data_IF_970661905599
#
_entry.id   IF_970661905599
#
_cell.length_a   1.000
_cell.length_b   1.000
_cell.length_c   1.000
_cell.angle_alpha   90.00
_cell.angle_beta   90.00
_cell.angle_gamma   90.00
#
_symmetry.space_group_name_H-M   'P 1'
#
loop_
_entity.id
_entity.type
_entity.pdbx_description
1 polymer ?
#
# COMPACT_ATOMS: atom_id res chain seq x y z
N UNK A 1 14.00 5.87 2.84
CA UNK A 1 14.23 5.18 3.94
C UNK A 1 13.24 4.09 3.67
N UNK A 2 14.01 2.91 3.85
CA UNK A 2 13.13 1.64 3.56
C UNK A 2 12.90 1.21 5.23
N UNK A 3 11.03 1.15 4.97
CA UNK A 3 11.02 -0.01 6.32
C UNK A 3 9.86 -1.01 6.04
N UNK A 4 9.64 -2.05 6.75
CA UNK A 4 9.11 -3.15 6.92
C UNK A 4 8.06 -3.38 7.89
N UNK A 5 7.00 -4.21 7.91
CA UNK A 5 6.53 -4.21 8.64
C UNK A 5 5.06 -5.43 8.34
N UNK A 6 4.40 -6.21 9.33
CA UNK A 6 3.53 -7.17 9.36
C UNK A 6 2.37 -6.50 9.76
N UNK A 7 1.51 -6.24 8.70
CA UNK A 7 0.32 -5.39 8.81
C UNK A 7 -0.72 -6.61 8.12
N UNK A 8 -2.30 -6.41 8.47
CA UNK A 8 -3.47 -7.11 8.03
C UNK A 8 -3.74 -6.35 6.72
N UNK A 9 -3.84 -6.80 5.57
CA UNK A 9 -4.21 -6.05 4.78
C UNK A 9 -5.94 -5.96 4.43
N UNK A 10 -6.02 -4.60 4.73
CA UNK A 10 -7.82 -4.24 4.48
C UNK A 10 -8.27 -4.28 3.13
N UNK A 11 -7.45 -4.04 2.10
CA UNK A 11 -8.05 -3.27 0.55
C UNK A 11 -7.43 -2.27 -0.06
N UNK A 12 -7.75 -2.11 -1.04
CA UNK A 12 -7.06 -0.85 -1.97
C UNK A 12 -8.18 -0.19 -2.89
N UNK A 13 -8.25 1.10 -3.72
CA UNK A 13 -8.71 1.42 -4.03
C UNK A 13 -8.14 2.68 -4.91
N UNK A 14 -8.52 2.51 -6.21
CA UNK A 14 -8.35 3.44 -7.03
C UNK A 14 -9.11 4.99 -7.39
N UNK A 15 -8.41 6.06 -7.48
CA UNK A 15 -8.85 7.26 -7.79
C UNK A 15 -8.32 8.29 -8.21
N UNK A 16 -9.29 8.81 -9.63
CA UNK A 16 -8.33 10.17 -9.90
C UNK A 16 -7.53 11.19 -9.19
N UNK A 17 -6.62 11.59 -9.55
CA UNK A 17 -5.65 12.84 -9.02
C UNK A 17 -6.87 14.42 -9.40
N UNK A 18 -6.18 14.56 -7.65
CA UNK A 18 -7.18 16.63 -7.43
C UNK A 18 -7.08 17.12 -9.12
N UNK A 19 -5.37 17.06 -9.02
CA UNK A 19 -4.83 17.92 -9.92
C UNK A 19 -5.27 17.76 -10.91
N UNK A 20 -4.57 16.39 -11.25
CA UNK A 20 -4.19 15.70 -12.80
C UNK A 20 -5.56 14.93 -12.76
N UNK A 21 -6.78 15.07 -13.04
CA UNK A 21 -7.51 13.93 -13.36
C UNK A 21 -7.14 12.57 -14.16
N UNK A 22 -6.23 12.51 -15.47
CA UNK A 22 -5.51 11.92 -16.04
C UNK A 22 -4.78 10.57 -15.33
N UNK A 23 -4.38 11.13 -14.05
CA UNK A 23 -3.51 9.90 -13.47
C UNK A 23 -4.37 9.48 -12.21
N UNK A 24 -4.16 8.30 -12.27
CA UNK A 24 -5.12 7.16 -11.27
C UNK A 24 -4.04 6.90 -9.90
N UNK A 25 -4.38 6.95 -9.19
CA UNK A 25 -3.66 7.15 -7.59
C UNK A 25 -4.18 5.94 -7.18
N UNK A 26 -3.47 4.66 -6.84
CA UNK A 26 -4.32 3.67 -6.15
C UNK A 26 -3.52 3.51 -4.21
N UNK A 27 -4.51 3.86 -3.50
CA UNK A 27 -4.67 3.63 -2.43
C UNK A 27 -4.19 2.27 -1.24
N UNK A 28 -3.67 1.78 -0.94
CA UNK A 28 -4.01 0.64 -0.14
C UNK A 28 -3.98 0.74 1.55
N UNK A 29 -4.96 0.66 2.13
CA UNK A 29 -5.31 0.27 3.51
C UNK A 29 -4.93 -0.93 4.21
N UNK A 30 -3.94 -0.81 5.10
CA UNK A 30 -3.09 -1.67 6.19
C UNK A 30 -3.29 -1.53 7.43
N UNK A 31 -3.70 -2.42 8.28
CA UNK A 31 -4.04 -2.17 10.35
C UNK A 31 -2.61 -2.89 10.43
N UNK A 32 -2.16 -2.16 11.65
CA UNK A 32 -0.60 -2.59 12.25
C UNK A 32 -0.98 -2.53 13.62
N UNK A 33 -1.76 -3.66 14.15
CA UNK A 33 -2.03 -3.47 15.59
C UNK A 33 -4.03 -2.95 15.48
N UNK A 34 -3.12 -2.02 16.31
CA UNK A 34 -4.66 -0.33 16.48
C UNK A 34 -4.32 0.68 15.77
N UNK A 35 -3.58 1.25 14.46
CA UNK A 35 -3.47 1.40 13.89
C UNK A 35 -3.62 1.26 12.23
N UNK A 36 -4.75 2.19 11.62
CA UNK A 36 -4.53 1.96 9.92
C UNK A 36 -3.69 3.11 9.39
N UNK A 37 -2.63 2.19 8.46
CA UNK A 37 -1.84 2.45 7.48
C UNK A 37 -2.67 2.81 6.36
N UNK A 38 -2.50 4.11 5.45
CA UNK A 38 -2.93 4.49 4.08
C UNK A 38 -1.75 4.83 3.42
N UNK A 39 -1.91 4.55 1.98
CA UNK A 39 -0.19 4.96 1.15
C UNK A 39 -0.71 4.12 -0.04
N UNK A 40 0.31 5.16 -0.82
CA UNK A 40 0.38 4.81 -2.28
C UNK A 40 0.97 3.78 -2.88
N UNK A 41 0.59 2.75 -3.76
CA UNK A 41 1.25 1.34 -3.85
C UNK A 41 2.35 1.67 -5.39
N UNK A 42 3.22 1.24 -5.18
CA UNK A 42 3.68 1.12 -6.58
C UNK A 42 2.83 -0.33 -7.65
N UNK A 43 3.28 0.49 -9.08
CA UNK A 43 2.49 0.06 -9.90
C UNK A 43 2.60 -0.87 -10.55
N UNK A 44 3.46 -1.69 -10.21
CA UNK A 44 4.21 -3.22 -10.23
C UNK A 44 3.18 -3.97 -9.23
N UNK A 45 3.11 -3.79 -7.77
CA UNK A 45 2.01 -4.08 -7.06
C UNK A 45 0.89 -3.94 -7.38
N UNK A 46 0.34 -3.03 -8.33
CA UNK A 46 -0.93 -2.96 -8.08
C UNK A 46 -1.46 -4.00 -9.81
N UNK A 47 -0.94 -3.97 -10.04
CA UNK A 47 -0.80 -4.84 -11.23
C UNK A 47 -0.78 -6.59 -11.16
N UNK A 48 0.03 -6.84 -10.28
CA UNK A 48 0.67 -8.19 -9.79
C UNK A 48 0.33 -8.81 -9.06
N UNK A 49 0.39 -8.01 -7.26
CA UNK A 49 0.01 -8.48 -6.62
C UNK A 49 -1.32 -8.03 -5.63
N UNK A 50 -1.68 -7.04 -5.70
CA UNK A 50 -2.65 -6.59 -4.96
C UNK A 50 -3.74 -7.80 -5.19
N UNK A 51 -4.54 -7.49 -7.10
CA UNK A 51 -5.43 -8.32 -7.18
C UNK A 51 -5.55 -9.42 -6.44
N UNK A 52 -4.06 -10.41 -6.32
CA UNK A 52 -4.40 -11.28 -5.74
C UNK A 52 -4.43 -11.86 -4.44
N UNK A 53 -4.53 -10.31 -3.66
CA UNK A 53 -4.19 -10.58 -1.89
C UNK A 53 -6.22 -10.95 -1.48
N UNK A 54 -5.74 -11.73 -0.52
CA UNK A 54 -7.40 -12.18 0.42
C UNK A 54 -7.28 -10.75 1.37
N UNK A 55 -8.69 -10.22 1.14
CA UNK A 55 -8.61 -9.16 2.53
C UNK A 55 -8.77 -9.74 3.59
N UNK A 56 -8.37 -8.85 4.59
CA UNK A 56 -7.68 -9.33 6.00
C UNK A 56 -7.41 -10.66 6.22
N UNK A 57 -6.18 -10.47 5.00
CA UNK A 57 -5.20 -11.77 5.44
C UNK A 57 -4.03 -11.00 6.21
N UNK A 58 -2.83 -11.61 6.59
CA UNK A 58 -1.91 -11.08 7.20
C UNK A 58 -0.59 -10.97 6.27
N UNK A 59 -0.26 -10.23 6.19
CA UNK A 59 0.83 -9.76 4.94
C UNK A 59 2.11 -9.23 5.45
N UNK A 60 3.33 -9.22 5.12
CA UNK A 60 4.70 -9.00 5.36
C UNK A 60 4.92 -7.65 4.10
N UNK A 61 4.71 -6.37 4.69
CA UNK A 61 4.74 -4.71 3.84
C UNK A 61 6.07 -4.28 3.81
N UNK A 62 6.05 -4.35 2.88
CA UNK A 62 7.55 -3.11 2.76
C UNK A 62 7.07 -1.97 1.96
N UNK A 63 7.87 -0.80 2.88
CA UNK A 63 7.39 0.68 2.84
C UNK A 63 9.17 1.20 1.73
N UNK A 64 8.78 2.52 1.35
CA UNK A 64 9.20 3.35 0.88
C UNK A 64 9.21 4.37 1.80
N UNK A 65 10.14 5.37 2.73
CA UNK A 65 9.54 6.40 3.51
C UNK A 65 10.21 7.98 2.24
N UNK A 66 9.29 8.85 2.26
CA UNK A 66 10.43 9.88 1.43
C UNK A 66 10.33 11.40 2.46
N UNK A 67 11.27 10.94 3.35
CA UNK A 67 11.40 11.79 4.31
C UNK A 67 11.26 13.40 3.42
N UNK A 68 11.87 13.67 2.52
CA UNK A 68 11.85 15.03 2.10
C UNK A 68 10.54 15.31 2.24
N UNK A 69 9.35 14.63 0.78
CA UNK A 69 8.05 15.08 1.27
C UNK A 69 7.05 14.48 1.75
N UNK A 70 7.77 13.92 2.81
CA UNK A 70 6.98 13.03 3.56
C UNK A 70 5.87 11.92 3.52
N UNK A 71 6.70 11.10 2.24
CA UNK A 71 5.48 10.52 1.68
C UNK A 71 5.60 8.96 2.09
N UNK A 72 4.75 7.83 2.25
CA UNK A 72 5.23 6.84 2.11
C UNK A 72 4.36 5.95 1.34
N UNK A 73 5.52 5.03 0.56
CA UNK A 73 4.96 4.36 -0.75
C UNK A 73 5.13 2.97 -0.28
N UNK A 74 4.43 2.07 -0.86
CA UNK A 74 4.21 0.73 -0.29
C UNK A 74 4.80 0.26 -2.01
N UNK A 75 5.68 -1.05 -1.72
CA UNK A 75 7.09 -1.31 -2.33
C UNK A 75 6.64 -2.93 -2.36
N UNK A 76 6.39 -3.18 -1.30
CA UNK A 76 6.49 -5.07 -1.61
C UNK A 76 5.26 -5.19 -0.53
N UNK A 77 4.41 -6.57 -0.75
CA UNK A 77 3.31 -7.35 -0.31
C UNK A 77 3.72 -8.80 0.16
N UNK A 78 3.56 -9.28 0.89
CA UNK A 78 3.55 -10.67 0.47
C UNK A 78 2.61 -11.71 1.63
N UNK A 79 1.47 -12.14 1.46
CA UNK A 79 1.03 -13.00 2.42
C UNK A 79 1.69 -13.65 3.77
N UNK A 80 1.48 -13.71 4.74
CA UNK A 80 2.62 -14.22 5.76
C UNK A 80 1.45 -15.95 5.95
N UNK A 81 2.15 -16.82 5.59
CA UNK A 81 1.65 -18.12 6.13
C UNK A 81 1.58 -18.79 7.62
#
# INVERSE_FOLDING_TARGET
MKLSSTCVFQGYESRPGKKDPSKIYTEVALLEGMDQIRCLADADLIDKVLPGLTQFSICKCQFELNVRYNTLTLTGIAPVK
#
